data_IF_449551085420
#
_entry.id   IF_449551085420
#
_cell.length_a   1.000
_cell.length_b   1.000
_cell.length_c   1.000
_cell.angle_alpha   90.00
_cell.angle_beta   90.00
_cell.angle_gamma   90.00
#
_symmetry.space_group_name_H-M   'P 1'
#
loop_
_entity.id
_entity.type
_entity.pdbx_description
1 polymer ?
#
# COMPACT_ATOMS: atom_id res chain seq x y z
N UNK A 1 -12.38 -4.99 -44.62
CA UNK A 1 -12.50 -4.22 -43.54
C UNK A 1 -11.67 -4.93 -42.21
N UNK A 2 -10.77 -5.45 -42.16
CA UNK A 2 -10.56 -6.17 -41.09
C UNK A 2 -8.52 -6.18 -41.16
N UNK A 3 -8.27 -6.08 -41.56
CA UNK A 3 -6.64 -5.17 -41.37
C UNK A 3 -6.97 -3.99 -40.54
N UNK A 4 -7.49 -3.34 -40.01
CA UNK A 4 -7.38 -1.69 -39.75
C UNK A 4 -7.94 -2.13 -38.22
N UNK A 5 -8.74 -2.96 -38.10
CA UNK A 5 -9.20 -3.80 -37.06
C UNK A 5 -8.19 -3.86 -36.21
N UNK A 6 -7.42 -5.02 -36.92
CA UNK A 6 -5.99 -5.53 -35.91
C UNK A 6 -5.12 -4.68 -35.83
N UNK A 7 -4.63 -3.67 -37.60
CA UNK A 7 -3.67 -2.47 -36.63
C UNK A 7 -4.00 -1.83 -35.37
N UNK A 8 -5.23 -1.51 -35.28
CA UNK A 8 -5.86 -0.37 -34.55
C UNK A 8 -5.31 -0.77 -32.92
N UNK A 9 -6.01 -2.61 -32.49
CA UNK A 9 -5.25 -3.59 -31.63
C UNK A 9 -4.15 -3.54 -31.40
N UNK A 10 -3.32 -3.93 -32.30
CA UNK A 10 -2.23 -4.13 -32.23
C UNK A 10 -1.36 -3.03 -31.55
N UNK A 11 -1.78 -1.80 -32.45
CA UNK A 11 -1.25 -0.75 -32.01
C UNK A 11 -1.51 -0.08 -30.78
N UNK A 12 -2.91 -0.52 -29.61
CA UNK A 12 -3.30 -0.45 -28.74
C UNK A 12 -2.46 -1.01 -27.35
N UNK A 13 -2.58 -2.40 -28.22
CA UNK A 13 -1.88 -3.50 -26.92
C UNK A 13 -0.25 -2.75 -26.64
N UNK A 14 0.48 -2.30 -27.87
CA UNK A 14 1.71 -1.72 -27.69
C UNK A 14 1.78 -0.60 -27.21
N UNK A 15 1.01 0.02 -26.94
CA UNK A 15 1.02 1.64 -26.19
C UNK A 15 0.76 1.13 -24.48
N UNK A 16 -0.08 0.24 -24.43
CA UNK A 16 -0.73 -0.34 -23.18
C UNK A 16 0.45 -0.90 -22.51
N UNK A 17 1.39 -1.69 -23.30
CA UNK A 17 2.37 -2.46 -22.95
C UNK A 17 3.48 -1.66 -22.78
N UNK A 18 3.78 -0.63 -23.14
CA UNK A 18 4.91 0.48 -23.05
C UNK A 18 4.25 1.25 -21.66
N UNK A 19 3.21 1.87 -21.22
CA UNK A 19 2.56 2.08 -20.41
C UNK A 19 3.33 1.74 -19.26
N UNK A 20 2.68 0.32 -19.10
CA UNK A 20 2.97 -0.38 -18.41
C UNK A 20 4.36 -1.01 -18.00
N UNK A 21 5.11 -0.94 -18.70
CA UNK A 21 6.58 -1.12 -18.60
C UNK A 21 6.69 0.00 -17.83
N UNK A 22 6.23 1.02 -18.15
CA UNK A 22 6.72 2.49 -17.27
C UNK A 22 6.33 2.85 -16.06
N UNK A 23 4.82 1.92 -15.85
CA UNK A 23 4.20 1.96 -14.54
C UNK A 23 4.98 0.93 -13.30
N UNK A 24 5.87 0.01 -14.12
CA UNK A 24 6.80 -1.20 -13.69
C UNK A 24 7.80 -0.24 -12.63
N UNK A 25 7.95 -0.07 -13.54
CA UNK A 25 9.53 0.83 -13.58
C UNK A 25 9.75 1.93 -12.12
N UNK A 26 8.27 2.53 -12.51
CA UNK A 26 8.07 3.56 -11.41
C UNK A 26 7.35 3.20 -9.70
N UNK A 27 6.97 2.04 -10.31
CA UNK A 27 6.72 1.14 -8.87
C UNK A 27 8.20 0.38 -8.54
N UNK A 28 9.06 -0.29 -8.69
CA UNK A 28 10.15 -1.04 -8.57
C UNK A 28 10.77 0.76 -7.77
N UNK A 29 11.04 1.69 -7.92
CA UNK A 29 11.60 2.84 -8.19
C UNK A 29 11.16 3.36 -6.67
N UNK A 30 9.53 3.29 -6.21
CA UNK A 30 9.14 3.87 -5.34
C UNK A 30 9.27 3.36 -3.71
N UNK A 31 9.35 1.14 -4.39
CA UNK A 31 9.18 0.60 -3.26
C UNK A 31 10.91 0.22 -2.97
N UNK A 32 11.19 0.60 -1.85
CA UNK A 32 12.71 0.25 -1.78
C UNK A 32 13.33 -1.17 -1.23
N UNK A 33 14.17 -1.65 -1.71
CA UNK A 33 14.51 -3.64 -1.18
C UNK A 33 14.61 -3.00 0.57
N UNK A 34 14.25 -3.62 1.47
CA UNK A 34 14.40 -3.86 2.87
C UNK A 34 16.09 -3.75 2.51
N UNK A 35 16.72 -3.31 3.75
CA UNK A 35 18.37 -3.82 4.11
C UNK A 35 18.38 -5.09 4.54
N UNK A 36 19.28 -6.44 4.63
CA UNK A 36 19.13 -7.24 5.27
C UNK A 36 19.24 -7.36 6.64
N UNK A 37 19.42 -5.97 7.12
CA UNK A 37 19.58 -5.96 8.60
C UNK A 37 18.72 -4.57 9.06
N UNK A 38 18.16 -4.44 9.85
CA UNK A 38 17.68 -3.54 10.59
C UNK A 38 17.74 -2.84 11.97
N UNK A 39 18.16 -2.10 12.42
CA UNK A 39 18.51 -2.30 14.13
C UNK A 39 18.57 -3.59 14.84
N UNK A 40 19.14 -4.40 14.38
CA UNK A 40 19.35 -5.48 15.24
C UNK A 40 18.57 -7.14 14.66
N UNK A 41 17.64 -6.68 13.70
CA UNK A 41 16.44 -7.21 13.01
C UNK A 41 16.86 -7.49 11.63
N UNK A 42 16.79 -9.28 11.75
CA UNK A 42 16.86 -9.43 9.72
C UNK A 42 15.62 -9.13 9.32
N UNK A 43 15.98 -8.67 8.43
CA UNK A 43 14.57 -8.57 6.86
C UNK A 43 14.61 -9.25 5.95
N UNK A 44 13.84 -9.67 5.06
CA UNK A 44 13.70 -10.04 3.96
C UNK A 44 12.03 -10.19 3.40
N UNK A 45 12.23 -9.77 2.72
CA UNK A 45 10.90 -9.17 1.58
C UNK A 45 10.93 -9.71 0.14
N UNK A 46 9.63 -10.59 -0.30
CA UNK A 46 9.57 -11.34 -1.74
C UNK A 46 8.39 -11.00 -1.96
N UNK A 47 8.48 -9.69 -2.81
CA UNK A 47 6.97 -9.49 -3.75
C UNK A 47 7.25 -10.52 -4.89
N UNK A 48 5.67 -11.48 -5.15
CA UNK A 48 5.56 -12.43 -5.72
C UNK A 48 4.26 -11.44 -7.32
N UNK A 49 4.08 -11.12 -7.75
CA UNK A 49 3.27 -10.95 -8.90
C UNK A 49 2.36 -11.87 -9.41
N UNK A 50 1.19 -11.85 -8.98
CA UNK A 50 0.41 -13.14 -9.44
C UNK A 50 0.00 -13.40 -11.24
N UNK A 51 0.39 -12.27 -12.02
CA UNK A 51 0.13 -12.51 -13.46
C UNK A 51 1.33 -12.02 -14.58
N UNK A 52 1.23 -13.12 -15.48
CA UNK A 52 2.21 -12.37 -16.80
C UNK A 52 1.15 -11.81 -17.28
N UNK A 53 1.42 -10.91 -17.30
CA UNK A 53 1.07 -9.86 -18.70
C UNK A 53 0.36 -8.37 -18.34
N UNK A 54 -0.45 -7.89 -16.89
CA UNK A 54 -1.37 -7.12 -17.10
C UNK A 54 -1.57 -5.89 -15.48
N UNK A 55 -0.64 -6.46 -14.64
CA UNK A 55 -1.13 -5.32 -13.50
C UNK A 55 0.36 -5.30 -13.06
N UNK A 56 0.23 -3.52 -12.91
CA UNK A 56 1.15 -2.89 -12.03
C UNK A 56 -0.05 -2.82 -10.64
N UNK A 57 0.89 -3.02 -9.40
CA UNK A 57 -0.15 -3.84 -8.47
C UNK A 57 -0.14 -2.22 -7.74
N UNK A 58 -1.22 -2.63 -6.38
CA UNK A 58 -1.04 -1.67 -5.54
C UNK A 58 -0.94 -2.30 -3.94
N UNK A 59 0.05 -3.05 -4.12
CA UNK A 59 1.34 -3.27 -3.06
C UNK A 59 2.10 -2.65 -2.33
N UNK A 60 2.53 -2.07 -1.45
CA UNK A 60 2.97 -1.44 -0.69
C UNK A 60 3.95 -2.42 0.51
N UNK A 61 5.49 -2.36 0.83
CA UNK A 61 6.29 -2.21 2.23
C UNK A 61 6.93 -1.71 2.10
N UNK A 62 7.73 -0.88 3.37
CA UNK A 62 8.65 -0.54 3.92
C UNK A 62 9.21 -0.70 5.41
N UNK A 63 10.01 -0.69 5.81
CA UNK A 63 10.37 -0.70 7.17
C UNK A 63 11.86 0.33 7.56
N UNK A 64 11.13 1.47 8.36
CA UNK A 64 12.27 2.13 8.98
C UNK A 64 12.79 1.86 10.48
N UNK A 65 14.15 1.98 10.79
CA UNK A 65 14.75 2.39 12.01
C UNK A 65 14.18 3.82 12.38
N UNK A 66 13.85 3.92 13.65
CA UNK A 66 13.69 5.63 14.48
C UNK A 66 13.89 5.49 16.00
N UNK A 67 13.67 6.21 16.29
CA UNK A 67 13.66 6.45 18.15
C UNK A 67 12.49 5.94 18.71
N UNK A 68 11.46 5.42 18.23
CA UNK A 68 10.35 4.77 18.39
C UNK A 68 10.63 3.17 18.35
N UNK A 69 11.87 2.52 17.55
CA UNK A 69 12.02 1.06 17.26
C UNK A 69 11.29 1.08 15.92
N UNK A 70 11.57 -0.15 14.99
CA UNK A 70 11.54 -0.78 13.83
C UNK A 70 10.22 -0.70 13.60
N UNK A 71 9.54 0.68 12.46
CA UNK A 71 8.41 0.47 12.21
C UNK A 71 8.26 0.15 10.56
N UNK A 72 7.26 -0.70 10.50
CA UNK A 72 6.82 -1.15 9.04
C UNK A 72 5.59 -1.23 8.68
N UNK A 73 5.09 -0.71 7.73
CA UNK A 73 4.48 -0.82 6.64
C UNK A 73 4.06 -1.94 5.66
N UNK A 74 2.78 -2.56 5.81
CA UNK A 74 2.77 -2.99 4.57
C UNK A 74 1.12 -3.21 3.74
N UNK A 75 0.76 -3.20 2.93
CA UNK A 75 -0.75 -2.87 2.40
C UNK A 75 -0.75 -2.88 1.10
N UNK A 76 -1.75 -2.69 0.12
CA UNK A 76 -2.19 -3.32 -1.03
C UNK A 76 -3.26 -2.10 -1.01
N UNK A 77 -3.03 -1.21 -2.39
CA UNK A 77 -4.00 -0.59 -3.02
C UNK A 77 -5.19 -0.98 -4.02
N UNK A 78 -6.45 -1.07 -3.19
CA UNK A 78 -7.47 -1.39 -4.42
C UNK A 78 -7.50 -0.63 -5.74
N UNK A 79 -7.35 -1.42 -6.67
CA UNK A 79 -7.17 -0.85 -8.16
C UNK A 79 -5.50 -1.28 -8.67
N UNK A 80 -5.91 -0.84 -10.14
CA UNK A 80 -4.28 -0.83 -10.76
C UNK A 80 -3.95 -0.12 -11.38
N UNK A 81 -2.53 -0.05 -12.15
CA UNK A 81 -2.06 0.92 -13.01
C UNK A 81 -1.50 2.41 -12.43
N UNK A 82 -1.39 3.41 -13.10
CA UNK A 82 -1.03 4.26 -12.20
C UNK A 82 -1.93 5.30 -11.12
N UNK A 83 -2.96 5.38 -11.60
CA UNK A 83 -4.11 5.80 -10.23
C UNK A 83 -3.39 4.91 -8.81
N UNK A 84 -3.22 3.72 -8.99
CA UNK A 84 -2.67 3.13 -7.56
C UNK A 84 -0.80 3.59 -7.39
N UNK A 85 -0.43 3.59 -8.15
CA UNK A 85 1.01 3.82 -8.30
C UNK A 85 0.95 5.42 -7.60
N UNK A 86 0.07 6.20 -7.91
CA UNK A 86 0.00 7.53 -7.31
C UNK A 86 -0.27 7.63 -5.44
N UNK A 87 -1.44 6.53 -5.35
CA UNK A 87 -1.80 6.40 -3.90
C UNK A 87 -0.94 5.85 -3.14
N UNK A 88 0.01 4.54 -4.06
CA UNK A 88 1.14 4.27 -3.27
C UNK A 88 2.13 4.50 -2.68
N UNK A 89 2.49 5.80 -3.60
CA UNK A 89 3.38 7.00 -3.81
C UNK A 89 3.28 7.94 -2.04
N UNK A 90 1.96 8.32 -2.25
CA UNK A 90 1.70 9.16 -1.40
C UNK A 90 1.31 8.55 0.08
N UNK A 91 0.55 7.38 0.43
CA UNK A 91 1.11 6.54 1.39
C UNK A 91 2.26 6.07 1.69
N UNK A 92 3.50 5.85 1.17
CA UNK A 92 5.17 5.98 1.18
C UNK A 92 5.35 6.77 1.75
N UNK A 93 5.22 7.74 1.33
CA UNK A 93 5.87 8.79 1.14
C UNK A 93 5.54 9.56 2.56
N UNK A 94 3.99 9.45 3.04
CA UNK A 94 3.57 9.54 4.27
C UNK A 94 4.06 9.03 5.48
N UNK A 95 4.10 7.74 4.89
CA UNK A 95 5.11 6.96 5.82
C UNK A 95 6.20 7.26 5.73
N UNK A 96 7.69 7.49 5.37
CA UNK A 96 8.87 7.95 5.84
C UNK A 96 8.82 9.24 6.28
N UNK A 97 7.99 10.05 6.51
CA UNK A 97 7.85 11.16 7.30
C UNK A 97 7.06 10.86 8.66
N UNK A 98 5.74 10.10 8.77
CA UNK A 98 5.32 10.22 10.33
C UNK A 98 6.48 8.85 10.58
N UNK A 99 6.61 7.63 10.52
CA UNK A 99 7.94 7.26 11.04
C UNK A 99 8.65 7.46 12.44
N UNK A 100 8.91 8.74 11.20
CA UNK A 100 10.19 9.26 12.74
C UNK A 100 9.46 10.57 13.57
N UNK A 101 8.34 11.14 12.91
CA UNK A 101 7.91 12.15 13.66
C UNK A 101 6.63 11.97 14.83
N UNK A 102 6.10 10.75 14.57
CA UNK A 102 4.79 10.85 15.14
C UNK A 102 5.34 9.65 16.60
N UNK A 103 5.27 9.75 17.85
CA UNK A 103 5.43 8.85 18.96
C UNK A 103 4.98 7.37 18.93
N UNK A 104 3.20 7.65 18.32
CA UNK A 104 2.64 6.49 18.22
C UNK A 104 2.31 6.10 16.99
N UNK A 105 1.72 4.74 16.41
CA UNK A 105 1.38 4.15 15.57
C UNK A 105 0.06 4.56 15.06
N UNK A 106 -0.81 5.15 16.09
CA UNK A 106 -2.05 5.65 15.63
C UNK A 106 -2.31 7.54 15.19
N UNK A 107 -0.59 8.30 15.56
CA UNK A 107 -0.70 9.17 15.04
C UNK A 107 0.39 8.86 13.38
N UNK A 108 0.56 8.03 13.34
CA UNK A 108 1.16 7.29 11.74
C UNK A 108 -0.03 7.10 10.93
N UNK A 109 -1.01 6.56 11.44
CA UNK A 109 -2.50 5.80 10.83
C UNK A 109 -3.34 7.13 10.23
N UNK A 110 -2.67 7.81 11.13
CA UNK A 110 -3.84 9.50 11.13
C UNK A 110 -2.78 10.16 9.86
N UNK A 111 -1.68 10.36 9.34
CA UNK A 111 -1.07 10.74 8.69
C UNK A 111 -1.09 10.45 7.43
N UNK A 112 -1.15 8.98 6.96
CA UNK A 112 -1.36 7.93 5.88
C UNK A 112 -2.24 8.22 5.51
N UNK A 113 -3.81 7.94 6.56
CA UNK A 113 -5.29 8.36 6.07
C UNK A 113 -4.98 9.64 5.49
N UNK A 114 -4.61 10.98 6.02
CA UNK A 114 -4.72 12.21 5.25
C UNK A 114 -3.88 12.08 3.93
N UNK A 115 -3.20 11.57 4.26
CA UNK A 115 -2.14 11.55 2.46
C UNK A 115 -3.15 11.03 1.33
N UNK A 116 -3.55 9.53 2.20
CA UNK A 116 -4.95 9.31 1.36
C UNK A 116 -5.57 10.35 0.84
N UNK A 117 -6.09 10.72 1.16
CA UNK A 117 -7.73 11.63 1.29
C UNK A 117 -7.07 12.55 0.55
N UNK A 118 -5.78 13.36 0.82
CA UNK A 118 -5.88 14.30 -0.62
C UNK A 118 -5.17 13.67 -1.60
N UNK A 119 -4.62 12.52 -1.93
CA UNK A 119 -4.28 11.95 -3.40
C UNK A 119 -5.78 11.36 -4.12
N UNK A 120 -6.78 10.59 -3.20
CA UNK A 120 -8.21 10.84 -4.09
C UNK A 120 -8.80 12.05 -4.45
N UNK A 121 -8.66 13.59 -3.20
CA UNK A 121 -8.92 14.29 -3.81
C UNK A 121 -8.03 14.91 -5.32
N UNK A 122 -6.72 14.58 -5.00
CA UNK A 122 -6.23 15.28 -6.43
C UNK A 122 -6.73 14.28 -7.62
N UNK A 123 -6.77 13.42 -7.53
CA UNK A 123 -7.35 12.54 -8.68
C UNK A 123 -8.87 12.84 -9.26
N UNK A 124 -9.52 12.76 -8.10
CA UNK A 124 -11.09 13.13 -8.60
C UNK A 124 -11.04 15.06 -9.42
N UNK A 125 -10.12 15.76 -8.92
CA UNK A 125 -9.72 16.95 -9.64
C UNK A 125 -8.88 16.82 -11.07
N UNK A 126 -8.71 15.86 -11.08
CA UNK A 126 -7.55 15.58 -12.53
C UNK A 126 -8.64 14.91 -13.75
N UNK A 127 -9.51 14.40 -12.81
CA UNK A 127 -10.99 13.85 -13.86
C UNK A 127 -11.57 14.74 -14.55
N UNK A 128 -11.99 15.50 -13.81
CA UNK A 128 -12.85 17.25 -14.09
C UNK A 128 -12.32 17.93 -15.30
N UNK A 129 -11.22 17.75 -16.09
CA UNK A 129 -10.48 18.70 -16.84
C UNK A 129 -12.03 18.79 -17.87
N UNK A 130 -12.42 20.27 -18.08
CA UNK A 130 -13.48 20.47 -19.25
C UNK A 130 -12.71 19.78 -21.11
N UNK A 131 -13.11 19.06 -21.27
CA UNK A 131 -12.74 19.11 -22.78
C UNK A 131 -12.71 17.78 -23.64
N UNK A 132 -12.72 16.19 -23.09
CA UNK A 132 -12.64 15.00 -23.96
C UNK A 132 -14.02 14.47 -23.64
N UNK A 133 -15.03 14.51 -23.26
CA UNK A 133 -16.14 13.84 -22.87
C UNK A 133 -15.95 12.82 -24.17
N UNK A 134 -15.72 11.54 -24.35
CA UNK A 134 -15.72 10.20 -24.98
C UNK A 134 -17.11 9.48 -24.27
N UNK A 135 -18.16 9.44 -25.30
CA UNK A 135 -19.75 9.37 -24.40
C UNK A 135 -19.72 7.49 -24.35
N UNK A 136 -18.36 7.27 -24.61
CA UNK A 136 -18.64 5.94 -23.81
C UNK A 136 -18.11 6.06 -22.58
N UNK A 137 -17.50 6.77 -21.86
CA UNK A 137 -16.75 6.61 -20.20
C UNK A 137 -18.09 6.86 -19.45
N UNK A 138 -18.95 7.42 -19.58
CA UNK A 138 -19.96 7.65 -18.89
C UNK A 138 -20.64 6.27 -17.90
N UNK A 139 -19.90 5.38 -18.87
CA UNK A 139 -20.58 3.77 -17.84
C UNK A 139 -19.30 2.96 -16.76
N UNK A 140 -18.55 3.69 -17.25
CA UNK A 140 -17.11 3.13 -16.58
C UNK A 140 -17.09 4.54 -15.12
N UNK A 141 -17.66 6.07 -15.33
CA UNK A 141 -17.44 6.68 -14.25
C UNK A 141 -18.77 6.21 -12.74
N UNK A 142 -19.48 5.64 -13.47
CA UNK A 142 -20.22 4.80 -12.34
C UNK A 142 -19.54 3.61 -11.57
N UNK A 143 -18.47 2.93 -11.78
CA UNK A 143 -17.57 2.36 -11.44
C UNK A 143 -16.50 2.81 -10.66
N UNK A 144 -16.66 4.04 -10.33
CA UNK A 144 -15.19 4.90 -9.26
C UNK A 144 -15.67 4.08 -8.07
N UNK A 145 -15.55 2.35 -7.83
CA UNK A 145 -15.12 1.39 -6.74
C UNK A 145 -14.15 2.17 -5.71
N UNK A 146 -14.96 2.79 -4.45
CA UNK A 146 -14.22 3.11 -3.30
C UNK A 146 -12.49 2.86 -3.42
N UNK A 147 -11.62 3.77 -3.67
CA UNK A 147 -10.50 3.46 -3.49
C UNK A 147 -9.69 3.55 -2.15
N UNK A 148 -9.66 2.13 -1.64
CA UNK A 148 -9.33 1.87 -0.43
C UNK A 148 -8.08 1.10 -0.46
N UNK A 149 -7.26 1.24 0.89
CA UNK A 149 -5.82 0.89 1.20
C UNK A 149 -6.21 -0.17 2.01
N UNK A 150 -5.77 -1.36 1.66
CA UNK A 150 -5.23 -2.29 3.19
C UNK A 150 -4.61 -2.23 3.71
N UNK A 151 -4.16 -2.25 5.21
CA UNK A 151 -2.76 -1.53 5.81
C UNK A 151 -2.62 -1.97 6.92
N UNK A 152 -1.32 -2.61 7.49
CA UNK A 152 -0.58 -3.49 8.79
C UNK A 152 0.33 -2.15 9.11
N UNK A 153 0.10 -1.68 9.86
CA UNK A 153 1.40 -0.97 10.67
C UNK A 153 2.00 -1.81 11.60
N UNK A 154 3.09 -2.10 11.97
CA UNK A 154 4.22 -2.37 12.66
C UNK A 154 5.05 -1.71 13.73
N UNK A 155 4.94 -1.62 14.61
CA UNK A 155 5.83 -1.16 15.56
C UNK A 155 6.99 -2.07 16.47
N UNK A 156 7.89 -2.63 16.71
CA UNK A 156 8.92 -3.48 17.25
C UNK A 156 9.62 -2.47 17.74
N UNK A 157 9.50 -2.44 19.34
CA UNK A 157 10.56 -1.53 20.36
C UNK A 157 11.44 -1.79 20.38
N UNK A 158 12.61 -1.43 21.30
CA UNK A 158 13.75 -1.76 21.62
C UNK A 158 13.76 -2.87 22.85
N UNK A 159 12.43 -3.04 23.38
CA UNK A 159 12.00 -4.39 24.41
C UNK A 159 11.70 -5.26 23.33
N UNK A 160 11.66 -5.62 21.98
CA UNK A 160 11.31 -6.50 21.13
C UNK A 160 9.81 -6.83 21.26
N UNK A 161 8.77 -5.73 21.82
CA UNK A 161 7.61 -5.91 22.31
C UNK A 161 7.18 -5.23 20.74
N UNK A 162 6.12 -6.20 20.13
CA UNK A 162 5.48 -5.68 18.55
C UNK A 162 4.41 -5.14 19.03
N UNK A 163 4.00 -4.17 17.86
CA UNK A 163 2.67 -3.42 18.14
C UNK A 163 1.83 -3.25 17.01
N UNK A 164 0.72 -3.69 16.55
CA UNK A 164 -0.05 -3.39 15.28
C UNK A 164 -1.38 -2.77 15.15
N UNK A 165 -1.37 -1.60 13.76
CA UNK A 165 -2.64 -1.50 13.66
C UNK A 165 -3.23 -1.91 12.44
N UNK A 166 -3.95 -2.70 12.37
CA UNK A 166 -4.55 -3.14 11.21
C UNK A 166 -5.66 -2.78 10.50
N UNK A 167 -5.82 -2.24 9.45
CA UNK A 167 -6.97 -1.62 8.76
C UNK A 167 -7.11 -2.68 7.66
N UNK A 168 -7.35 -3.42 7.56
CA UNK A 168 -8.44 -4.81 6.46
C UNK A 168 -7.45 -5.66 5.71
N UNK A 169 -6.05 -5.44 6.67
CA UNK A 169 -5.27 -6.44 6.23
C UNK A 169 -5.27 -7.80 6.88
N UNK A 170 -4.68 -8.93 6.26
CA UNK A 170 -4.24 -9.72 7.24
C UNK A 170 -3.14 -10.03 8.72
N UNK A 171 -3.50 -10.27 9.35
CA UNK A 171 -3.14 -10.57 10.12
C UNK A 171 -1.65 -11.38 10.48
N UNK A 172 -0.43 -10.83 10.38
CA UNK A 172 1.12 -11.64 10.49
C UNK A 172 0.80 -12.71 11.30
N UNK A 173 2.45 -14.02 10.99
CA UNK A 173 1.98 -14.97 11.43
C UNK A 173 3.25 -14.94 11.68
N UNK A 174 3.55 -15.67 13.46
CA UNK A 174 4.88 -16.13 14.22
C UNK A 174 5.24 -17.17 13.76
N UNK A 175 6.22 -17.47 12.78
CA UNK A 175 6.91 -19.00 12.18
C UNK A 175 7.84 -18.97 13.63
N UNK A 176 7.80 -20.49 13.79
CA UNK A 176 8.72 -21.03 14.94
C UNK A 176 9.00 -22.58 14.53
N UNK A 177 8.33 -23.38 15.72
CA UNK A 177 7.88 -24.64 15.52
C UNK A 177 6.65 -25.00 14.82
N UNK A 178 5.95 -24.28 14.44
CA UNK A 178 4.55 -24.08 13.53
C UNK A 178 4.18 -22.75 13.40
N UNK A 179 3.34 -22.42 12.46
CA UNK A 179 2.68 -20.63 11.96
C UNK A 179 1.36 -20.88 13.53
N UNK A 180 1.73 -19.31 14.15
CA UNK A 180 0.38 -18.89 14.68
C UNK A 180 0.50 -17.74 14.35
N UNK A 181 -1.01 -17.15 13.85
CA UNK A 181 -1.26 -15.71 13.75
C UNK A 181 -0.94 -14.95 15.29
N UNK A 182 -0.30 -13.66 14.80
CA UNK A 182 0.44 -12.86 15.85
C UNK A 182 -0.43 -12.10 16.53
N UNK A 183 -2.11 -12.05 16.11
CA UNK A 183 -3.20 -11.32 17.01
C UNK A 183 -4.65 -11.80 16.42
N UNK A 184 -5.49 -11.83 17.04
CA UNK A 184 -6.97 -12.54 16.71
C UNK A 184 -7.73 -11.01 16.93
N UNK A 185 -7.41 -9.61 16.89
CA UNK A 185 -8.42 -9.31 17.20
C UNK A 185 -9.25 -8.53 16.19
N UNK A 186 -10.00 -8.19 15.39
CA UNK A 186 -10.68 -7.60 14.33
C UNK A 186 -10.07 -6.45 13.81
N UNK A 187 -9.57 -6.31 12.59
CA UNK A 187 -8.93 -5.71 11.68
C UNK A 187 -10.25 -3.69 11.45
N UNK A 188 -9.51 -3.05 11.84
CA UNK A 188 -10.09 -1.87 11.48
C UNK A 188 -10.64 -1.82 9.93
N UNK A 189 -11.64 -1.19 9.48
CA UNK A 189 -12.37 -0.93 7.78
C UNK A 189 -10.85 -0.78 7.16
N UNK A 190 -10.66 -1.08 5.94
CA UNK A 190 -9.65 -0.25 5.07
C UNK A 190 -10.17 1.54 4.63
N UNK A 191 -8.57 1.84 4.82
CA UNK A 191 -8.13 2.96 4.67
C UNK A 191 -8.97 3.73 3.52
N UNK A 192 -10.19 4.53 3.44
CA UNK A 192 -11.05 5.10 2.64
C UNK A 192 -12.23 4.47 2.50
N UNK A 193 -12.40 3.73 3.07
CA UNK A 193 -13.89 2.76 3.35
C UNK A 193 -15.04 3.90 4.71
N UNK A 194 -14.67 3.98 5.73
CA UNK A 194 -14.97 4.87 6.57
C UNK A 194 -14.15 6.09 7.33
N UNK A 195 -14.43 6.71 7.87
CA UNK A 195 -13.60 8.00 8.85
C UNK A 195 -13.01 6.49 10.05
N UNK A 196 -11.73 6.89 10.05
CA UNK A 196 -10.85 6.59 11.29
C UNK A 196 -11.47 7.16 12.50
N UNK A 197 -11.72 6.32 13.85
CA UNK A 197 -12.27 6.33 15.05
C UNK A 197 -11.38 7.34 15.40
N UNK A 198 -11.85 8.08 16.73
CA UNK A 198 -11.19 8.99 17.67
C UNK A 198 -10.43 7.91 18.45
N UNK A 199 -10.32 6.73 18.90
CA UNK A 199 -9.05 6.09 19.86
C UNK A 199 -9.22 5.14 19.11
N UNK A 200 -7.39 4.65 18.74
CA UNK A 200 -6.99 3.87 17.88
C UNK A 200 -5.65 3.02 18.70
N UNK A 201 -5.92 2.39 19.45
CA UNK A 201 -5.41 1.73 20.66
C UNK A 201 -4.29 0.56 19.55
N UNK A 202 -3.14 0.16 19.61
CA UNK A 202 -2.34 -0.46 18.76
C UNK A 202 -2.52 -1.90 19.53
N UNK A 203 -2.74 -3.01 18.47
CA UNK A 203 -2.73 -4.27 19.11
C UNK A 203 -1.44 -4.26 20.07
N UNK A 204 -1.18 -5.08 21.23
CA UNK A 204 0.01 -5.97 21.67
C UNK A 204 -0.13 -7.25 21.28
N UNK A 205 1.23 -7.03 20.01
CA UNK A 205 1.10 -8.76 19.68
C UNK A 205 2.21 -9.74 20.26
N UNK A 206 2.62 -9.81 21.35
CA UNK A 206 3.75 -10.36 22.10
C UNK A 206 5.15 -9.85 21.96
N UNK A 207 6.15 -10.53 22.17
CA UNK A 207 7.81 -10.25 21.83
C UNK A 207 8.29 -10.91 20.88
N UNK A 208 8.65 -10.84 20.29
CA UNK A 208 10.17 -11.09 19.14
C UNK A 208 11.03 -11.71 20.00
N UNK A 209 11.29 -13.08 20.10
CA UNK A 209 12.50 -13.77 20.34
C UNK A 209 13.69 -13.17 19.80
N UNK A 210 14.68 -12.64 20.66
CA UNK A 210 15.98 -12.03 20.43
C UNK A 210 16.40 -14.14 19.75
N UNK A 211 17.55 -13.43 18.75
CA UNK A 211 18.08 -14.30 18.21
C UNK A 211 19.30 -14.52 19.04
N UNK A 212 19.29 -15.32 19.90
CA UNK A 212 20.40 -15.94 21.13
C UNK A 212 21.94 -16.51 19.74
#
# INVERSE_FOLDING_TARGET
MVYLLIRVRRRAARELGEVRAVARAAQETLIRPLPPRLDGLALAARQISASRGAEVGGDLYEAVATAHGVRVVIGDVRGHGLPAIGMVAAVLGSFREAAYDEVGLDGVLRRLDRAHQRQLRDQLGRGAAPGRADPGAAEQECLSAEEFVTLLLLEIGADAEVRALNCGHPWPYRLGRGAARLAAGEPLPPLGTVPLPASLPPYRCGRLAGSG
#
